data_IF_090276745084
#
_entry.id   IF_090276745084
#
_cell.length_a   1.000
_cell.length_b   1.000
_cell.length_c   1.000
_cell.angle_alpha   90.00
_cell.angle_beta   90.00
_cell.angle_gamma   90.00
#
_symmetry.space_group_name_H-M   'P 1'
#
loop_
_entity.id
_entity.type
_entity.pdbx_description
1 polymer ?
#
# COMPACT_ATOMS: atom_id res chain seq x y z
N UNK A 1 5.56 -3.42 19.12
CA UNK A 1 4.98 -4.37 18.11
C UNK A 1 6.08 -5.16 18.38
N UNK A 2 7.43 -4.42 17.91
CA UNK A 2 9.12 -4.86 18.16
C UNK A 2 9.31 -6.03 19.10
N UNK A 3 8.47 -5.62 20.37
CA UNK A 3 8.49 -6.33 21.77
C UNK A 3 7.41 -7.42 21.94
N UNK A 4 6.51 -7.11 21.09
CA UNK A 4 5.17 -7.46 21.35
C UNK A 4 4.73 -8.69 20.50
N UNK A 5 5.33 -8.94 19.45
CA UNK A 5 5.43 -10.30 18.69
C UNK A 5 6.74 -9.86 17.88
N UNK A 6 7.26 -10.61 18.02
CA UNK A 6 8.47 -11.55 17.69
C UNK A 6 8.36 -12.39 16.68
N UNK A 7 7.38 -12.26 15.37
CA UNK A 7 7.56 -12.61 13.98
C UNK A 7 9.26 -12.05 13.95
N UNK A 8 10.29 -12.97 14.08
CA UNK A 8 11.68 -12.93 13.68
C UNK A 8 11.31 -12.54 12.27
N UNK A 9 12.46 -11.50 11.79
CA UNK A 9 12.93 -11.06 10.78
C UNK A 9 12.92 -12.25 9.73
N UNK A 10 13.48 -13.47 9.78
CA UNK A 10 13.28 -14.64 8.93
C UNK A 10 11.47 -14.72 8.60
N UNK A 11 10.79 -14.71 9.85
CA UNK A 11 9.20 -15.26 9.91
C UNK A 11 8.30 -14.15 8.86
N UNK A 12 8.60 -12.75 9.28
CA UNK A 12 8.07 -11.65 8.08
C UNK A 12 8.91 -12.24 6.82
N UNK A 13 9.92 -12.28 6.36
CA UNK A 13 10.37 -12.41 5.24
C UNK A 13 9.80 -13.84 4.49
N UNK A 14 9.17 -14.93 5.22
CA UNK A 14 8.36 -16.11 5.03
C UNK A 14 7.03 -15.65 4.42
N UNK A 15 6.36 -14.91 5.24
CA UNK A 15 5.52 -14.46 4.84
C UNK A 15 4.99 -13.34 3.95
N UNK A 16 5.83 -12.78 3.60
CA UNK A 16 6.39 -11.76 2.45
C UNK A 16 6.78 -12.45 1.15
N UNK A 17 7.37 -13.59 1.71
CA UNK A 17 7.63 -14.42 -0.11
C UNK A 17 5.93 -14.62 -0.94
N UNK A 18 5.98 -13.47 -1.74
CA UNK A 18 4.69 -13.41 -2.33
C UNK A 18 4.13 -15.28 -2.96
N UNK A 19 2.68 -14.77 -2.31
CA UNK A 19 2.30 -16.29 -2.74
C UNK A 19 2.31 -16.72 -4.25
N UNK A 20 2.45 -16.05 -4.86
CA UNK A 20 3.08 -15.92 -6.54
C UNK A 20 4.55 -16.78 -7.11
N UNK A 21 5.46 -16.26 -6.05
CA UNK A 21 6.56 -16.40 -5.93
C UNK A 21 7.33 -18.07 -5.47
N UNK A 22 6.37 -18.52 -4.37
CA UNK A 22 6.01 -19.83 -3.81
C UNK A 22 5.28 -20.90 -4.60
N UNK A 23 4.02 -20.54 -5.35
CA UNK A 23 3.41 -21.16 -6.38
C UNK A 23 4.25 -21.35 -7.85
N UNK A 24 4.77 -20.56 -8.44
CA UNK A 24 5.85 -20.59 -9.25
C UNK A 24 7.11 -21.11 -8.74
N UNK A 25 8.16 -22.11 -8.83
CA UNK A 25 9.53 -21.95 -8.59
C UNK A 25 9.74 -21.29 -9.28
N UNK A 26 10.32 -19.95 -8.69
CA UNK A 26 11.29 -19.16 -9.69
C UNK A 26 12.45 -19.07 -9.25
N UNK A 27 13.33 -20.26 -10.21
CA UNK A 27 15.00 -20.20 -9.92
C UNK A 27 15.60 -19.02 -9.74
N UNK A 28 15.22 -18.14 -9.77
CA UNK A 28 15.48 -16.74 -9.47
C UNK A 28 16.06 -16.31 -8.12
N UNK A 29 14.44 -16.57 -7.39
CA UNK A 29 14.46 -16.60 -5.89
C UNK A 29 14.76 -17.55 -4.67
N UNK A 30 15.24 -18.52 -5.89
CA UNK A 30 15.73 -20.03 -5.17
C UNK A 30 17.25 -19.32 -4.87
N UNK A 31 17.92 -19.25 -5.99
CA UNK A 31 19.70 -18.88 -6.24
C UNK A 31 19.43 -17.21 -5.52
N UNK A 32 19.02 -16.33 -5.41
CA UNK A 32 19.25 -15.10 -4.69
C UNK A 32 18.97 -15.53 -3.25
N UNK A 33 17.88 -16.79 -2.49
CA UNK A 33 17.67 -16.74 -1.11
C UNK A 33 19.40 -17.87 -0.88
N UNK A 34 19.34 -18.68 -1.99
CA UNK A 34 20.71 -19.31 -1.68
C UNK A 34 21.84 -18.54 -1.49
N UNK A 35 22.17 -17.58 -1.93
CA UNK A 35 23.15 -17.00 -1.90
C UNK A 35 23.03 -15.88 -0.68
N UNK A 36 22.30 -15.33 -0.32
CA UNK A 36 22.04 -14.72 0.87
C UNK A 36 22.26 -15.30 1.83
N UNK A 37 21.59 -16.34 2.02
CA UNK A 37 21.94 -17.01 3.66
C UNK A 37 22.64 -18.20 3.52
N UNK A 38 23.48 -18.48 2.10
CA UNK A 38 24.80 -19.27 2.33
C UNK A 38 24.55 -20.80 2.57
N UNK A 39 23.09 -21.24 1.69
CA UNK A 39 22.63 -22.52 1.95
C UNK A 39 22.46 -23.55 0.77
N UNK A 40 22.88 -24.37 0.69
CA UNK A 40 22.55 -25.15 -0.69
C UNK A 40 21.11 -24.89 -1.21
N UNK A 41 20.85 -24.81 -2.30
CA UNK A 41 19.29 -23.97 -3.22
C UNK A 41 18.07 -25.48 -2.88
N UNK A 42 18.52 -26.68 -2.78
CA UNK A 42 17.49 -27.84 -2.64
C UNK A 42 16.93 -27.73 -0.74
N UNK A 43 18.05 -26.95 0.09
CA UNK A 43 17.16 -26.72 1.53
C UNK A 43 16.53 -25.37 1.33
N UNK A 44 16.22 -24.61 0.50
CA UNK A 44 15.55 -23.25 -0.02
C UNK A 44 14.37 -23.78 -0.23
N UNK A 45 14.61 -24.49 -1.66
CA UNK A 45 13.37 -25.40 -2.61
C UNK A 45 12.18 -25.89 -1.28
N UNK A 46 13.12 -26.78 -0.80
CA UNK A 46 12.02 -27.42 0.57
C UNK A 46 11.70 -26.56 1.63
N UNK A 47 12.12 -25.38 2.40
CA UNK A 47 11.60 -24.53 2.71
C UNK A 47 10.79 -23.56 2.21
N UNK A 48 10.73 -23.36 0.62
CA UNK A 48 9.68 -22.53 0.06
C UNK A 48 8.44 -23.16 0.27
N UNK A 49 8.32 -24.96 -0.31
CA UNK A 49 7.78 -25.91 -0.19
C UNK A 49 7.13 -25.89 1.14
N UNK A 50 7.77 -25.93 2.09
CA UNK A 50 6.83 -25.79 3.28
C UNK A 50 5.85 -24.63 3.58
N UNK A 51 6.68 -23.68 3.45
CA UNK A 51 6.23 -22.26 3.26
C UNK A 51 4.69 -21.97 2.81
N UNK A 52 4.86 -22.98 1.52
CA UNK A 52 3.61 -22.69 0.58
C UNK A 52 2.73 -23.90 1.16
N UNK A 53 3.37 -24.66 1.32
CA UNK A 53 2.21 -25.64 1.97
C UNK A 53 1.69 -25.15 3.80
N UNK A 54 2.01 -24.64 4.20
CA UNK A 54 1.64 -24.02 5.44
C UNK A 54 0.66 -22.84 5.04
N UNK A 55 1.09 -21.98 4.37
CA UNK A 55 0.33 -20.68 3.70
C UNK A 55 -1.18 -21.47 3.05
N UNK A 56 -1.12 -22.51 2.24
CA UNK A 56 -2.31 -23.42 1.54
C UNK A 56 -3.09 -23.25 2.83
N UNK A 57 -2.59 -24.70 3.72
CA UNK A 57 -3.31 -24.51 4.84
C UNK A 57 -3.73 -23.56 5.37
N UNK A 58 -3.46 -21.98 6.27
CA UNK A 58 -3.35 -21.16 6.87
C UNK A 58 -4.19 -20.55 5.94
N UNK A 59 -4.61 -20.23 4.64
CA UNK A 59 -5.58 -19.54 3.44
C UNK A 59 -6.65 -20.52 3.51
N UNK A 60 -7.14 -21.67 4.36
CA UNK A 60 -7.92 -22.85 4.26
C UNK A 60 -8.80 -22.65 5.15
N UNK A 61 -8.19 -21.91 6.38
CA UNK A 61 -8.66 -21.51 7.84
C UNK A 61 -9.65 -20.29 7.58
N UNK A 62 -11.14 -20.98 7.68
CA UNK A 62 -12.56 -19.97 8.19
C UNK A 62 -11.97 -18.99 9.12
N UNK A 63 -11.20 -19.43 10.20
CA UNK A 63 -11.59 -18.36 11.39
C UNK A 63 -9.97 -18.35 11.98
N UNK A 64 -9.21 -17.56 12.39
CA UNK A 64 -7.96 -17.13 13.08
C UNK A 64 -8.16 -16.60 14.58
N UNK A 65 -7.61 -17.32 15.42
CA UNK A 65 -7.14 -16.75 16.92
C UNK A 65 -6.08 -16.87 17.50
N UNK A 66 -5.56 -15.68 17.77
CA UNK A 66 -4.67 -15.23 18.60
C UNK A 66 -4.56 -15.65 20.25
N UNK A 67 -4.02 -16.23 20.55
CA UNK A 67 -3.56 -16.65 21.99
C UNK A 67 -2.67 -15.66 22.53
N UNK A 68 -3.62 -14.61 23.47
CA UNK A 68 -2.56 -13.76 24.12
C UNK A 68 -1.78 -14.09 25.23
N UNK A 69 -2.03 -15.27 26.06
CA UNK A 69 -1.82 -16.30 27.17
C UNK A 69 -0.18 -16.12 27.07
N UNK A 70 0.05 -16.66 26.10
CA UNK A 70 1.33 -16.17 25.63
C UNK A 70 2.45 -15.32 25.59
N UNK A 71 1.56 -14.02 25.46
CA UNK A 71 2.70 -12.76 25.20
C UNK A 71 2.38 -12.20 26.73
N UNK A 72 3.45 -12.83 27.70
CA UNK A 72 3.76 -12.35 28.64
C UNK A 72 4.32 -10.68 29.15
N UNK A 73 3.35 -10.23 29.98
CA UNK A 73 3.83 -8.64 30.43
C UNK A 73 2.68 -7.88 29.47
N UNK A 74 1.85 -8.03 28.66
CA UNK A 74 1.14 -7.15 28.02
C UNK A 74 -0.19 -6.63 28.90
N UNK A 75 0.12 -5.00 29.01
CA UNK A 75 -0.66 -4.51 30.15
C UNK A 75 -2.29 -4.81 29.36
N UNK A 76 -2.97 -5.17 30.82
CA UNK A 76 -4.21 -4.99 30.93
C UNK A 76 -4.93 -4.06 30.15
N UNK A 77 -4.98 -2.90 30.02
CA UNK A 77 -5.25 -1.67 29.06
C UNK A 77 -4.26 -1.95 27.74
N UNK A 78 -5.20 -2.68 26.79
CA UNK A 78 -5.00 -2.97 25.12
C UNK A 78 -4.59 -3.72 24.93
N UNK A 79 -5.36 -4.78 25.72
CA UNK A 79 -5.37 -6.30 25.84
C UNK A 79 -5.94 -6.62 24.32
N UNK A 80 -7.48 -6.60 24.06
CA UNK A 80 -8.48 -6.25 23.18
C UNK A 80 -7.94 -5.93 22.00
N UNK A 81 -7.20 -4.53 21.78
CA UNK A 81 -6.72 -3.98 20.75
C UNK A 81 -5.94 -4.72 20.21
N UNK A 82 -4.82 -5.47 20.93
CA UNK A 82 -3.70 -6.33 20.53
C UNK A 82 -4.39 -7.24 19.97
N UNK A 83 -5.42 -8.40 20.40
CA UNK A 83 -6.01 -9.02 20.21
C UNK A 83 -6.60 -8.34 18.81
N UNK A 84 -6.90 -7.70 18.30
CA UNK A 84 -7.77 -7.19 17.00
C UNK A 84 -6.84 -7.22 16.12
N UNK A 85 -5.31 -6.45 16.34
CA UNK A 85 -4.88 -6.18 15.66
C UNK A 85 -3.71 -7.52 14.72
N UNK A 86 -3.44 -8.25 16.05
CA UNK A 86 -3.13 -9.35 15.34
C UNK A 86 -3.71 -10.37 14.57
N UNK A 87 -4.96 -10.80 14.92
CA UNK A 87 -6.23 -11.45 14.21
C UNK A 87 -5.89 -10.76 12.53
N UNK A 88 -6.43 -9.36 12.80
CA UNK A 88 -6.22 -8.46 11.39
C UNK A 88 -4.57 -8.95 10.54
N UNK A 89 -3.59 -9.39 11.07
CA UNK A 89 -2.53 -9.97 10.14
C UNK A 89 -2.20 -11.00 10.46
N UNK A 90 -2.73 -11.99 11.09
CA UNK A 90 -2.83 -13.36 10.60
C UNK A 90 -4.15 -13.69 9.43
N UNK A 91 -5.10 -13.00 9.70
CA UNK A 91 -6.55 -13.09 8.27
C UNK A 91 -5.92 -12.38 7.42
N UNK A 92 -4.90 -11.71 6.97
CA UNK A 92 -4.08 -10.73 5.94
C UNK A 92 -4.46 -9.59 5.27
N UNK A 93 -5.31 -9.40 6.17
CA UNK A 93 -6.55 -7.93 6.52
C UNK A 93 -5.09 -6.72 6.43
N UNK A 94 -3.95 -7.03 7.16
CA UNK A 94 -3.10 -5.78 7.33
C UNK A 94 -1.78 -6.77 7.40
N UNK A 95 -0.92 -6.08 7.03
CA UNK A 95 0.67 -6.34 7.26
C UNK A 95 1.68 -5.74 7.33
N UNK A 96 2.50 -6.37 7.94
CA UNK A 96 4.04 -5.04 9.16
C UNK A 96 4.99 -4.97 8.07
N UNK A 97 5.66 -4.05 7.81
CA UNK A 97 6.93 -3.74 7.19
C UNK A 97 7.56 -2.87 7.90
N UNK A 98 9.08 -2.33 8.04
CA UNK A 98 10.08 -1.71 8.14
C UNK A 98 9.28 -1.07 9.52
N UNK A 99 8.34 -1.02 10.27
CA UNK A 99 7.78 0.04 10.91
C UNK A 99 6.77 0.93 10.63
N UNK A 100 5.68 0.08 9.35
CA UNK A 100 5.03 0.66 8.64
C UNK A 100 3.64 -0.82 8.96
N UNK A 101 2.56 0.17 8.87
CA UNK A 101 1.18 -1.31 8.93
C UNK A 101 0.80 -0.71 7.99
N UNK A 102 0.25 -1.38 6.78
CA UNK A 102 -0.19 -1.24 5.70
C UNK A 102 -1.40 -2.81 5.38
N UNK A 103 -2.42 -1.77 4.33
CA UNK A 103 -3.18 -3.04 3.94
C UNK A 103 -3.40 -2.97 2.23
N UNK A 104 -3.38 -3.77 1.00
CA UNK A 104 -3.29 -3.60 -0.12
C UNK A 104 -3.90 -4.41 -0.87
N UNK A 105 -4.49 -4.39 -1.90
CA UNK A 105 -5.18 -5.17 -3.11
C UNK A 105 -4.07 -4.97 -3.96
N UNK A 106 -3.52 -6.12 -4.91
CA UNK A 106 -3.17 -5.94 -6.11
C UNK A 106 -3.22 -6.27 -7.42
N UNK A 107 -4.62 -7.65 -6.93
CA UNK A 107 -4.98 -8.17 -7.99
C UNK A 107 -6.53 -8.15 -7.62
N UNK A 108 -6.77 -7.01 -8.99
CA UNK A 108 -8.23 -6.74 -8.84
C UNK A 108 -7.94 -6.21 -10.32
N UNK A 109 -9.26 -6.24 -11.17
CA UNK A 109 -9.22 -5.93 -12.70
C UNK A 109 -9.39 -4.53 -12.66
N UNK A 110 -10.28 -4.10 -11.60
CA UNK A 110 -9.83 -2.89 -11.96
C UNK A 110 -8.42 -1.83 -11.75
N UNK A 111 -7.40 -2.38 -10.88
CA UNK A 111 -6.39 -1.69 -10.89
C UNK A 111 -5.15 -2.43 -11.89
N UNK A 112 -5.82 -3.37 -12.59
CA UNK A 112 -5.01 -3.81 -13.68
C UNK A 112 -5.52 -2.87 -15.44
N UNK A 113 -6.70 -3.19 -15.51
CA UNK A 113 -8.13 -1.89 -16.31
C UNK A 113 -6.88 -0.48 -16.24
N UNK A 114 -6.77 0.14 -14.59
CA UNK A 114 -6.41 1.56 -14.98
C UNK A 114 -4.49 1.84 -15.61
N UNK A 115 -4.06 0.94 -14.76
CA UNK A 115 -2.59 0.29 -14.92
C UNK A 115 -2.07 0.48 -16.50
N UNK A 116 -3.25 -0.51 -17.14
CA UNK A 116 -3.08 -0.47 -18.69
C UNK A 116 -3.10 1.07 -19.29
N UNK A 117 -4.51 1.36 -19.48
CA UNK A 117 -4.95 2.30 -19.56
C UNK A 117 -3.64 3.94 -19.40
N UNK A 118 -3.52 3.79 -18.07
CA UNK A 118 -2.25 4.49 -17.94
C UNK A 118 -0.82 4.36 -18.71
N UNK A 119 -0.09 3.63 -18.99
CA UNK A 119 1.21 3.02 -19.92
C UNK A 119 0.40 3.64 -21.07
N UNK A 120 -0.53 3.07 -21.68
CA UNK A 120 -1.07 3.67 -22.86
C UNK A 120 -0.78 5.30 -22.93
N UNK A 121 -1.26 6.19 -22.15
CA UNK A 121 -1.36 7.47 -21.87
C UNK A 121 0.59 7.78 -21.71
N UNK A 122 1.03 7.19 -20.89
CA UNK A 122 2.04 8.05 -20.80
C UNK A 122 3.13 7.04 -22.10
N UNK A 123 2.95 6.27 -22.93
CA UNK A 123 3.87 5.64 -24.23
C UNK A 123 3.09 6.48 -25.85
N UNK A 124 1.91 6.83 -25.52
CA UNK A 124 1.16 7.27 -26.41
C UNK A 124 1.40 8.78 -26.74
N UNK A 125 1.22 9.34 -25.49
CA UNK A 125 1.56 10.70 -25.96
C UNK A 125 2.77 11.61 -24.96
N UNK A 126 3.22 12.24 -26.27
CA UNK A 126 4.37 13.20 -25.57
C UNK A 126 3.72 14.43 -24.85
N UNK A 127 2.79 15.08 -25.20
CA UNK A 127 2.74 16.22 -23.91
C UNK A 127 1.67 15.30 -22.69
N UNK A 128 2.05 14.42 -22.45
CA UNK A 128 1.53 13.71 -21.34
C UNK A 128 0.88 14.85 -20.28
N UNK A 129 2.12 15.16 -19.46
CA UNK A 129 2.53 16.10 -18.31
C UNK A 129 1.48 17.31 -18.52
N UNK A 130 1.22 17.84 -19.41
CA UNK A 130 0.22 19.53 -19.62
C UNK A 130 -1.41 18.49 -19.64
N UNK A 131 -1.64 17.85 -20.42
CA UNK A 131 -2.71 17.10 -20.37
C UNK A 131 -3.03 17.19 -18.98
N UNK A 132 -2.29 16.29 -18.10
CA UNK A 132 -2.48 15.74 -16.45
C UNK A 132 -2.62 17.21 -15.69
N UNK A 133 -1.85 18.07 -16.09
CA UNK A 133 -1.76 19.48 -15.14
C UNK A 133 -3.55 20.21 -15.62
N UNK A 134 -3.76 19.65 -16.43
CA UNK A 134 -5.24 20.14 -17.26
C UNK A 134 -6.39 19.79 -16.14
N UNK A 135 -6.24 18.66 -16.42
CA UNK A 135 -7.08 17.32 -15.64
C UNK A 135 -7.33 17.48 -14.43
N UNK A 136 -6.07 17.52 -13.62
CA UNK A 136 -6.24 18.02 -12.29
C UNK A 136 -6.89 19.14 -11.99
N UNK A 137 -6.23 20.14 -12.60
CA UNK A 137 -7.10 21.45 -12.51
C UNK A 137 -8.79 21.11 -12.17
N UNK A 138 -9.05 20.68 -13.54
CA UNK A 138 -10.64 20.52 -13.89
C UNK A 138 -11.35 19.89 -12.36
N UNK A 139 -10.03 18.86 -11.79
CA UNK A 139 -10.69 17.87 -10.58
C UNK A 139 -10.60 18.92 -8.97
N UNK A 140 -10.22 19.60 -9.84
CA UNK A 140 -9.98 20.62 -8.57
C UNK A 140 -8.46 20.34 -7.39
N UNK A 141 -7.70 19.69 -7.83
CA UNK A 141 -6.69 19.71 -7.23
C UNK A 141 -5.56 21.05 -8.22
N UNK A 142 -4.38 21.63 -6.98
CA UNK A 142 -3.43 22.18 -7.96
C UNK A 142 -2.48 21.77 -8.24
N UNK A 143 -2.04 21.49 -9.32
CA UNK A 143 -0.82 20.76 -10.16
C UNK A 143 0.18 21.35 -9.92
N UNK A 144 1.22 20.90 -10.00
CA UNK A 144 2.99 21.29 -9.69
C UNK A 144 3.69 20.69 -11.28
N UNK A 145 3.43 21.72 -12.48
CA UNK A 145 3.89 20.99 -13.70
C UNK A 145 5.50 20.68 -13.81
N UNK A 146 6.73 21.05 -13.70
CA UNK A 146 7.60 20.77 -13.14
C UNK A 146 7.92 19.17 -12.70
N UNK A 147 7.04 19.25 -11.49
CA UNK A 147 7.06 17.65 -10.60
C UNK A 147 6.04 17.06 -11.63
N UNK A 148 5.16 16.81 -12.47
CA UNK A 148 4.33 16.76 -13.57
C UNK A 148 5.20 15.96 -14.95
N UNK A 149 6.08 16.84 -15.23
CA UNK A 149 7.16 16.71 -16.79
C UNK A 149 8.18 15.76 -15.86
N UNK A 150 8.67 16.63 -14.76
CA UNK A 150 9.78 14.84 -14.21
C UNK A 150 9.22 13.85 -13.93
N UNK A 151 8.22 13.69 -13.74
CA UNK A 151 7.38 12.29 -13.50
C UNK A 151 7.53 12.08 -14.70
N UNK A 152 6.81 12.26 -15.49
CA UNK A 152 6.62 11.37 -17.19
C UNK A 152 7.95 11.38 -17.71
N UNK A 153 8.97 12.10 -17.56
CA UNK A 153 10.48 11.93 -17.78
C UNK A 153 10.99 10.92 -17.15
N UNK A 154 10.62 10.59 -15.97
CA UNK A 154 11.49 9.29 -15.10
C UNK A 154 10.44 8.15 -15.43
N UNK A 155 9.54 8.20 -15.77
CA UNK A 155 8.51 7.04 -15.57
C UNK A 155 8.34 6.43 -17.61
N UNK A 156 8.66 7.44 -18.22
CA UNK A 156 8.47 6.68 -19.96
C UNK A 156 9.65 5.78 -20.53
N UNK A 157 11.10 6.34 -20.09
CA UNK A 157 12.08 5.29 -20.18
C UNK A 157 11.91 3.58 -19.65
N UNK A 158 11.29 3.69 -18.22
CA UNK A 158 11.44 2.53 -17.10
C UNK A 158 10.03 1.55 -17.19
N UNK A 159 8.95 2.62 -17.98
CA UNK A 159 7.62 1.59 -17.99
C UNK A 159 7.30 1.74 -19.64
N UNK A 160 7.94 2.25 -20.31
CA UNK A 160 7.51 2.16 -22.18
C UNK A 160 8.49 1.05 -22.88
N UNK A 161 9.33 1.19 -22.28
CA UNK A 161 10.23 -0.11 -22.37
C UNK A 161 10.32 -1.46 -22.14
N UNK A 162 9.61 -1.54 -20.69
CA UNK A 162 9.14 -2.74 -20.21
C UNK A 162 8.51 -3.38 -20.84
N UNK A 163 8.28 -5.10 -20.36
CA UNK A 163 8.01 -6.51 -20.89
C UNK A 163 7.35 -6.31 -19.72
N UNK A 164 7.16 -5.93 -18.76
CA UNK A 164 6.33 -6.28 -17.29
C UNK A 164 5.10 -6.13 -17.32
N UNK A 165 4.22 -7.16 -16.76
CA UNK A 165 3.14 -7.20 -16.66
C UNK A 165 2.50 -5.97 -15.70
N UNK A 166 0.95 -5.79 -15.97
CA UNK A 166 0.64 -4.61 -15.22
C UNK A 166 0.48 -4.47 -13.49
N UNK A 167 0.94 -5.52 -13.23
CA UNK A 167 0.80 -5.89 -11.96
C UNK A 167 2.28 -5.61 -10.85
N UNK A 168 3.50 -5.81 -11.84
CA UNK A 168 4.40 -5.39 -12.07
C UNK A 168 5.04 -3.82 -12.14
N UNK A 169 3.75 -3.00 -12.48
CA UNK A 169 3.84 -1.33 -13.22
C UNK A 169 3.27 -0.90 -12.58
N UNK A 170 2.24 -1.20 -11.27
CA UNK A 170 1.72 -0.60 -10.14
C UNK A 170 2.70 -0.03 -9.31
N UNK A 171 4.12 -0.77 -8.68
CA UNK A 171 4.66 -0.09 -7.45
C UNK A 171 5.34 1.65 -8.69
N UNK A 172 5.55 1.52 -9.65
CA UNK A 172 6.32 2.76 -10.33
C UNK A 172 5.08 3.62 -10.51
N UNK A 173 3.69 3.18 -11.16
CA UNK A 173 2.98 3.92 -11.34
C UNK A 173 1.86 4.52 -10.45
N UNK A 174 1.83 3.91 -9.18
CA UNK A 174 1.11 4.36 -7.95
C UNK A 174 1.35 5.91 -7.54
N UNK A 175 0.58 6.57 -7.01
CA UNK A 175 0.48 7.80 -6.24
C UNK A 175 -0.26 7.50 -5.28
N UNK A 176 0.29 8.12 -4.13
CA UNK A 176 -0.46 8.26 -2.54
C UNK A 176 -0.64 9.42 -2.38
N UNK A 177 -2.11 9.88 -1.62
CA UNK A 177 -2.16 11.20 -0.65
C UNK A 177 -1.60 10.59 0.67
N UNK A 178 -1.00 11.82 0.68
CA UNK A 178 -0.53 11.90 2.28
C UNK A 178 -1.16 12.89 2.81
N UNK A 179 -2.12 12.12 3.92
CA UNK A 179 -2.94 12.82 4.97
C UNK A 179 -2.56 13.23 6.01
N UNK A 180 -1.82 14.57 6.76
CA UNK A 180 -1.12 14.91 7.97
C UNK A 180 -2.41 14.88 8.53
N UNK A 181 -3.02 14.37 9.99
CA UNK A 181 -3.69 14.27 10.71
C UNK A 181 -3.50 14.18 12.27
N UNK A 182 -4.36 14.40 13.45
CA UNK A 182 -3.58 14.20 14.81
C UNK A 182 -3.67 12.75 14.92
N UNK A 183 -3.13 12.39 15.49
CA UNK A 183 -3.30 10.84 15.47
C UNK A 183 -4.35 9.86 15.92
N UNK A 184 -5.37 10.14 16.77
CA UNK A 184 -6.82 9.63 16.96
C UNK A 184 -7.45 10.08 15.83
N UNK A 185 -7.32 10.76 15.03
CA UNK A 185 -8.34 10.84 13.64
C UNK A 185 -7.25 10.27 12.70
N UNK A 186 -6.53 10.19 12.24
CA UNK A 186 -5.51 8.86 11.34
C UNK A 186 -5.80 7.49 12.06
N UNK A 187 -5.62 7.31 13.32
CA UNK A 187 -5.77 6.08 13.23
C UNK A 187 -7.52 5.67 13.25
N UNK A 188 -8.28 5.75 13.32
CA UNK A 188 -9.87 5.94 12.84
C UNK A 188 -9.74 6.14 11.26
N UNK A 189 -9.24 6.75 10.53
CA UNK A 189 -9.56 7.08 9.08
C UNK A 189 -8.63 5.47 8.62
N UNK A 190 -7.62 5.16 8.97
CA UNK A 190 -6.72 4.33 8.79
C UNK A 190 -7.26 2.69 9.02
N UNK A 191 -7.83 2.79 9.96
CA UNK A 191 -8.94 1.59 10.29
C UNK A 191 -9.80 1.64 9.33
N UNK A 192 -10.65 2.45 9.33
CA UNK A 192 -11.76 2.64 8.15
C UNK A 192 -11.62 2.46 6.71
N UNK A 193 -10.14 2.85 6.11
CA UNK A 193 -9.83 2.70 4.62
C UNK A 193 -9.07 1.15 4.90
N UNK A 194 -8.85 0.56 5.60
CA UNK A 194 -8.90 -0.97 5.38
C UNK A 194 -9.25 -1.50 5.93
N UNK A 195 -10.81 -1.16 6.43
CA UNK A 195 -12.18 -2.24 6.38
C UNK A 195 -12.62 -2.12 4.54
N UNK A 196 -12.74 -0.57 3.72
CA UNK A 196 -13.02 -0.57 2.61
C UNK A 196 -11.77 -1.23 1.41
N UNK A 197 -10.33 -0.68 1.50
CA UNK A 197 -9.48 -1.74 0.74
C UNK A 197 -10.23 -3.46 1.02
N UNK A 198 -10.13 -3.80 2.09
CA UNK A 198 -10.36 -5.68 1.95
C UNK A 198 -12.36 -5.87 2.09
N UNK A 199 -12.81 -4.81 1.53
CA UNK A 199 -14.35 -5.17 1.04
C UNK A 199 -14.35 -5.91 -0.01
N UNK A 200 -14.98 -7.41 -0.28
CA UNK A 200 -15.15 -7.93 -1.55
C UNK A 200 -16.48 -6.84 -2.27
N UNK A 201 -17.12 -6.24 -1.46
CA UNK A 201 -18.33 -6.04 -2.01
C UNK A 201 -18.34 -4.64 -2.89
N UNK A 202 -17.50 -3.83 -2.75
CA UNK A 202 -16.75 -2.07 -3.06
C UNK A 202 -15.60 -2.28 -4.02
N UNK A 203 -16.33 -2.11 -5.57
CA UNK A 203 -15.01 -1.55 -5.93
C UNK A 203 -14.03 -0.55 -5.69
N UNK A 204 -12.90 -1.10 -5.36
CA UNK A 204 -11.71 -0.40 -4.30
C UNK A 204 -10.96 0.60 -4.98
N UNK A 205 -10.89 1.61 -5.05
CA UNK A 205 -10.59 2.84 -5.52
C UNK A 205 -8.80 2.83 -4.85
N UNK A 206 -9.15 2.51 -3.60
CA UNK A 206 -7.98 2.77 -2.74
C UNK A 206 -6.92 1.17 -3.07
N UNK A 207 -5.90 0.73 -3.82
CA UNK A 207 -5.31 -0.51 -4.20
C UNK A 207 -4.60 -0.62 -2.45
N UNK A 208 -3.89 0.34 -2.06
CA UNK A 208 -3.02 0.40 -0.70
C UNK A 208 -3.70 1.61 0.35
N UNK A 209 -3.66 1.15 1.62
CA UNK A 209 -3.19 2.39 2.63
C UNK A 209 -2.32 2.06 3.87
N UNK A 210 -1.68 3.19 3.94
CA UNK A 210 -0.39 2.47 4.85
C UNK A 210 -0.35 4.10 5.86
N UNK A 211 0.30 3.71 6.95
CA UNK A 211 0.48 4.49 8.53
C UNK A 211 1.96 3.93 9.02
N UNK A 212 2.49 5.02 9.49
CA UNK A 212 3.70 4.84 10.66
C UNK A 212 3.25 4.19 11.73
N UNK A 213 3.73 2.60 12.35
CA UNK A 213 3.72 2.63 14.03
C UNK A 213 3.90 3.28 14.84
N UNK A 214 4.93 4.38 14.37
CA UNK A 214 5.29 5.23 16.06
C UNK A 214 4.70 6.43 15.57
N UNK A 215 3.80 6.57 16.25
CA UNK A 215 3.49 8.18 15.84
C UNK A 215 2.46 8.52 14.88
N UNK A 216 1.28 7.76 14.66
CA UNK A 216 0.15 8.02 13.52
C UNK A 216 -0.44 9.38 13.17
N UNK A 217 0.67 9.95 12.97
CA UNK A 217 0.10 11.28 12.10
C UNK A 217 -0.23 11.46 10.64
N UNK A 218 0.39 10.31 10.40
CA UNK A 218 0.31 10.64 8.39
C UNK A 218 0.14 9.21 8.22
N UNK A 219 -1.23 9.33 7.63
CA UNK A 219 -1.95 7.90 6.70
C UNK A 219 -1.95 8.47 5.15
N UNK A 220 -1.33 7.36 4.79
CA UNK A 220 -1.16 7.32 2.98
C UNK A 220 -2.07 6.51 2.45
N UNK A 221 -2.52 7.06 1.57
CA UNK A 221 -3.86 6.60 0.90
C UNK A 221 -3.33 6.32 -0.62
N UNK A 222 -3.02 5.13 -1.49
CA UNK A 222 -2.95 4.94 -2.53
C UNK A 222 -3.89 4.77 -3.66
N UNK A 223 -3.58 5.66 -5.04
CA UNK A 223 -4.65 5.37 -6.35
C UNK A 223 -3.48 4.22 -7.04
N UNK A 224 -4.06 3.65 -8.08
CA UNK A 224 -2.96 2.09 -8.76
C UNK A 224 -2.26 3.02 -9.64
N UNK A 225 -2.76 4.09 -10.09
CA UNK A 225 -2.19 5.26 -11.04
C UNK A 225 -1.75 6.73 -10.64
N UNK A 226 -0.66 7.59 -10.82
CA UNK A 226 -0.40 8.47 -10.60
C UNK A 226 -0.52 9.36 -12.09
N UNK A 227 -0.60 8.63 -12.60
CA UNK A 227 -1.15 9.80 -14.59
C UNK A 227 -2.62 9.55 -14.50
N UNK A 228 -3.35 9.55 -13.60
CA UNK A 228 -4.94 9.70 -13.61
C UNK A 228 -5.19 10.02 -12.35
N UNK A 229 -5.46 11.98 -13.04
CA UNK A 229 -6.03 13.05 -11.89
C UNK A 229 -7.21 12.49 -11.20
N UNK A 230 -8.49 11.68 -12.19
CA UNK A 230 -9.53 12.09 -11.85
C UNK A 230 -9.67 10.25 -10.70
N UNK A 231 -8.98 10.08 -11.15
CA UNK A 231 -8.83 8.65 -9.65
C UNK A 231 -8.10 9.48 -8.64
N UNK A 232 -7.09 10.18 -8.48
CA UNK A 232 -6.59 10.87 -7.41
C UNK A 232 -7.69 11.85 -6.61
N UNK A 233 -8.14 12.45 -7.65
CA UNK A 233 -9.29 13.32 -6.60
C UNK A 233 -10.13 12.54 -6.19
N UNK A 234 -10.50 11.49 -6.74
CA UNK A 234 -11.87 10.50 -6.64
C UNK A 234 -11.38 9.66 -4.71
N UNK A 235 -9.92 9.44 -5.24
CA UNK A 235 -9.24 8.89 -3.57
C UNK A 235 -9.32 9.84 -2.80
N UNK A 236 -9.24 11.07 -2.84
CA UNK A 236 -9.23 12.10 -1.76
C UNK A 236 -10.52 12.29 -1.37
N UNK A 237 -11.47 12.50 -2.16
CA UNK A 237 -12.59 13.24 -1.55
C UNK A 237 -13.34 11.96 -0.62
N UNK A 238 -13.27 10.60 -1.13
CA UNK A 238 -13.79 9.70 -0.19
C UNK A 238 -13.09 9.27 0.90
N UNK A 239 -11.67 9.17 1.01
CA UNK A 239 -10.92 9.63 2.44
C UNK A 239 -11.38 10.75 2.64
N UNK A 240 -11.75 11.76 2.37
CA UNK A 240 -12.02 13.31 3.42
C UNK A 240 -13.71 12.78 4.12
N UNK A 241 -14.33 12.08 3.07
CA UNK A 241 -15.72 11.70 3.43
C UNK A 241 -15.71 10.56 5.04
N UNK A 242 -14.52 10.16 5.19
CA UNK A 242 -14.59 9.25 6.42
C UNK A 242 -14.14 10.15 7.37
N UNK A 243 -13.43 11.18 7.29
CA UNK A 243 -13.25 12.18 8.36
C UNK A 243 -14.11 12.20 9.30
N UNK A 244 -14.37 12.69 10.94
CA UNK A 244 -15.07 13.05 11.42
C UNK A 244 -15.29 14.60 10.65
N UNK A 245 -17.07 14.94 11.27
CA UNK A 245 -17.44 16.36 10.97
C UNK A 245 -16.32 17.60 11.59
N UNK A 246 -16.15 18.33 10.74
CA UNK A 246 -15.75 19.69 11.44
C UNK A 246 -14.15 19.30 11.03
N UNK A 247 -13.18 18.27 10.47
CA UNK A 247 -12.36 18.44 9.85
C UNK A 247 -12.27 18.53 8.30
N UNK A 248 -11.71 20.00 7.91
CA UNK A 248 -11.53 20.12 7.15
C UNK A 248 -9.99 20.64 6.35
N UNK A 249 -9.77 20.37 5.25
CA UNK A 249 -8.38 20.76 4.70
C UNK A 249 -7.72 21.95 5.10
N UNK A 250 -6.98 22.10 5.49
CA UNK A 250 -6.09 23.48 5.50
C UNK A 250 -5.38 24.50 4.17
N UNK A 251 -4.96 23.25 3.86
CA UNK A 251 -4.05 23.53 2.11
C UNK A 251 -5.21 23.09 1.04
N UNK A 252 -4.91 23.67 -0.12
CA UNK A 252 -5.54 23.05 -1.50
C UNK A 252 -4.38 21.83 -1.59
N UNK A 253 -5.77 20.65 -1.99
CA UNK A 253 -4.96 19.68 -2.12
C UNK A 253 -3.97 19.38 -3.33
N UNK A 254 -2.23 19.41 -2.54
CA UNK A 254 -1.40 19.62 -3.98
C UNK A 254 -1.16 18.44 -5.02
N UNK A 255 -1.15 18.27 -6.64
CA UNK A 255 -1.09 17.27 -7.00
C UNK A 255 0.52 17.67 -7.54
N UNK A 256 1.83 16.64 -6.99
CA UNK A 256 3.30 16.50 -7.02
C UNK A 256 3.98 15.28 -7.32
N UNK A 257 4.73 15.82 -7.66
CA UNK A 257 5.76 14.65 -7.65
C UNK A 257 6.54 13.93 -6.22
N UNK A 258 6.80 12.82 -5.39
CA UNK A 258 7.23 12.89 -4.35
C UNK A 258 8.65 12.07 -4.68
N UNK A 259 9.64 13.13 -4.58
CA UNK A 259 11.24 13.26 -4.60
C UNK A 259 11.68 11.94 -5.58
N UNK A 260 13.59 12.02 -5.40
CA UNK A 260 14.21 11.08 -6.29
C UNK A 260 13.68 9.45 -6.02
N UNK A 261 12.79 8.63 -6.74
CA UNK A 261 12.19 7.13 -6.84
C UNK A 261 11.16 6.80 -5.59
N UNK A 262 10.17 7.68 -4.82
CA UNK A 262 9.73 7.45 -4.52
C UNK A 262 7.98 7.40 -5.03
N UNK A 263 7.28 7.01 -4.49
CA UNK A 263 5.33 7.08 -4.76
C UNK A 263 5.61 8.27 -5.33
N UNK A 264 4.84 8.68 -6.23
CA UNK A 264 3.97 10.01 -6.54
C UNK A 264 3.41 11.06 -4.89
N UNK A 265 3.64 11.87 -4.59
CA UNK A 265 2.93 12.09 -3.18
C UNK A 265 1.96 13.24 -3.81
N UNK A 266 1.09 13.50 -3.53
CA UNK A 266 -0.38 14.41 -2.85
C UNK A 266 -0.05 14.98 -2.29
N UNK A 267 -0.45 15.91 -1.55
CA UNK A 267 -0.68 16.23 -0.42
C UNK A 267 -2.05 17.10 0.33
N UNK A 268 -2.74 16.65 1.06
CA UNK A 268 -3.84 17.29 1.98
C UNK A 268 -3.31 17.29 3.60
N UNK A 269 -3.54 18.51 3.77
CA UNK A 269 -3.45 18.83 5.42
C UNK A 269 -4.34 19.18 5.74
N UNK A 270 -5.28 18.56 6.74
CA UNK A 270 -6.47 18.79 7.30
C UNK A 270 -5.83 19.09 9.40
N UNK A 271 -6.25 20.09 9.66
CA UNK A 271 -6.19 20.46 11.28
C UNK A 271 -7.40 21.32 11.47
N UNK A 272 -8.07 21.83 11.72
CA UNK A 272 -9.14 22.32 12.25
C UNK A 272 -9.50 21.76 13.60
N UNK A 273 -8.90 21.36 14.99
CA UNK A 273 -10.16 21.35 15.99
C UNK A 273 -10.14 22.58 16.70
N UNK A 274 -11.77 22.50 16.58
CA UNK A 274 -12.08 23.41 17.75
C UNK A 274 -12.66 21.84 18.72
N UNK A 275 -11.87 21.63 19.81
CA UNK A 275 -12.64 21.35 20.85
C UNK A 275 -13.63 22.51 21.64
#
# INVERSE_FOLDING_TARGET
>A
LERVVPACGRCLEALQASVEAVRGRDKRLVKHLSKVNKVKKNVVEEALERIARLHALLSEAESWSVRLEALRGAPPRGRRALEILLEMIASGEIAVDSGRVYAEVLDSEEVRVTVEESVERLCGSPTLASSLAHLASEEGLAPSWAALEGLVERLRPRVCRSRATPARLVPLLRGAWELRLPPRVGARLFAALVSRVNSPREPSWVHRVETVLRRPAVVWVYAPSSLDPGIAARVLREALELLPPGVEPLEPPVYRHGGPGGPVLYRAAATTMRL
#
